data_IF_922955308720
#
_entry.id   IF_922955308720
#
_cell.length_a   1.000
_cell.length_b   1.000
_cell.length_c   1.000
_cell.angle_alpha   90.00
_cell.angle_beta   90.00
_cell.angle_gamma   90.00
#
_symmetry.space_group_name_H-M   'P 1'
#
loop_
_entity.id
_entity.type
_entity.pdbx_description
1 polymer ?
#
# COMPACT_ATOMS: atom_id res chain seq x y z
N UNK A 1 36.65 -55.56 0.73
CA UNK A 1 37.67 -56.19 0.73
C UNK A 1 38.08 -56.68 -0.43
N UNK A 2 39.00 -56.82 -1.12
CA UNK A 2 39.30 -57.41 -2.22
C UNK A 2 39.12 -58.82 -2.49
N UNK A 3 38.19 -59.32 -3.66
CA UNK A 3 38.36 -60.80 -3.91
C UNK A 3 39.19 -61.22 -3.49
N UNK A 4 40.25 -61.09 -4.29
CA UNK A 4 41.60 -61.71 -3.63
C UNK A 4 42.56 -61.94 -2.48
N UNK A 5 41.32 -61.38 -1.56
CA UNK A 5 42.12 -61.99 -0.03
C UNK A 5 41.19 -62.85 0.56
N UNK A 6 40.06 -63.10 -0.51
CA UNK A 6 39.22 -64.36 0.70
C UNK A 6 39.68 -65.57 -0.57
N UNK A 7 40.25 -65.81 -1.97
CA UNK A 7 40.82 -66.82 -2.12
C UNK A 7 41.90 -67.14 -1.54
N UNK A 8 42.40 -66.00 -1.15
CA UNK A 8 43.91 -66.48 0.02
C UNK A 8 43.39 -67.34 1.18
N UNK A 9 42.42 -67.15 1.60
CA UNK A 9 42.05 -67.38 2.70
C UNK A 9 41.37 -68.34 3.01
N UNK A 10 40.94 -69.20 1.77
CA UNK A 10 40.11 -70.04 1.73
C UNK A 10 40.52 -71.27 0.72
N UNK A 11 41.27 -72.64 1.38
CA UNK A 11 41.81 -73.76 0.29
C UNK A 11 40.63 -74.18 -0.81
N UNK A 12 40.81 -73.52 -2.18
CA UNK A 12 40.15 -74.19 -2.80
C UNK A 12 39.73 -75.33 -3.78
N UNK A 13 40.57 -76.32 -2.62
CA UNK A 13 41.51 -77.57 -3.70
C UNK A 13 40.10 -78.56 -2.87
N UNK A 14 39.52 -77.94 -2.27
CA UNK A 14 38.23 -79.09 -0.87
C UNK A 14 36.89 -78.17 -1.29
N UNK A 15 35.85 -79.25 -1.72
CA UNK A 15 34.53 -79.33 -1.54
C UNK A 15 33.84 -78.12 -0.79
N UNK A 16 34.41 -78.18 0.75
CA UNK A 16 34.01 -77.58 2.08
C UNK A 16 34.36 -76.28 1.58
N UNK A 17 35.44 -75.76 1.45
CA UNK A 17 36.36 -74.44 1.62
C UNK A 17 35.50 -73.64 0.43
N UNK A 18 35.26 -74.50 -0.83
CA UNK A 18 34.64 -73.75 -1.86
C UNK A 18 33.19 -73.51 -1.10
N UNK A 19 32.54 -74.54 -0.47
CA UNK A 19 31.06 -73.75 -0.23
C UNK A 19 31.52 -72.56 0.85
N UNK A 20 32.39 -72.89 1.44
CA UNK A 20 32.22 -71.63 2.33
C UNK A 20 32.37 -70.04 1.80
N UNK A 21 33.69 -70.31 0.82
CA UNK A 21 34.04 -69.02 0.41
C UNK A 21 32.56 -68.12 -0.53
N UNK A 22 31.92 -69.11 -1.41
CA UNK A 22 30.25 -69.08 -1.86
C UNK A 22 29.75 -68.55 -0.71
N UNK A 23 29.40 -68.95 0.85
CA UNK A 23 28.25 -68.20 1.52
C UNK A 23 28.55 -67.09 1.56
N UNK A 24 30.12 -66.88 2.09
CA UNK A 24 30.66 -65.93 2.48
C UNK A 24 30.35 -64.47 1.78
N UNK A 25 30.54 -64.74 0.05
CA UNK A 25 30.06 -63.51 -0.71
C UNK A 25 28.89 -63.44 -0.96
N UNK A 26 27.75 -64.57 -0.98
CA UNK A 26 26.32 -64.51 -0.78
C UNK A 26 25.97 -63.25 0.80
N UNK A 27 26.55 -63.19 1.67
CA UNK A 27 26.45 -62.58 2.72
C UNK A 27 26.80 -61.36 2.25
N UNK A 28 28.00 -60.93 1.65
CA UNK A 28 28.26 -59.48 1.39
C UNK A 28 27.75 -59.00 0.27
N UNK A 29 27.25 -60.06 -0.92
CA UNK A 29 26.19 -59.83 -1.64
C UNK A 29 24.56 -59.14 -0.89
N UNK A 30 24.34 -60.01 -0.18
CA UNK A 30 23.46 -59.66 0.40
C UNK A 30 23.43 -58.11 1.42
N UNK A 31 24.80 -58.18 2.05
CA UNK A 31 24.55 -57.26 2.57
C UNK A 31 24.91 -55.71 2.29
N UNK A 32 25.40 -56.00 1.02
CA UNK A 32 25.63 -54.58 0.00
C UNK A 32 24.08 -54.19 -0.76
N UNK A 33 23.49 -55.50 -1.13
CA UNK A 33 22.15 -55.29 -1.60
C UNK A 33 21.27 -54.30 -1.06
N UNK A 34 21.20 -54.99 0.53
CA UNK A 34 20.66 -53.93 1.82
C UNK A 34 21.34 -52.83 1.87
N UNK A 35 22.55 -52.57 1.87
CA UNK A 35 23.10 -50.81 1.95
C UNK A 35 22.49 -49.96 0.77
N UNK A 36 22.50 -50.36 -0.49
CA UNK A 36 22.05 -50.11 -1.69
C UNK A 36 20.56 -49.65 -1.91
N UNK A 37 19.69 -50.86 -1.07
CA UNK A 37 18.13 -50.88 -1.42
C UNK A 37 17.98 -49.45 -0.20
N UNK A 38 18.62 -49.39 0.73
CA UNK A 38 18.63 -48.08 2.12
C UNK A 38 19.41 -46.76 1.25
N UNK A 39 20.22 -47.35 0.67
CA UNK A 39 20.41 -45.38 0.16
C UNK A 39 19.44 -45.03 -0.88
N UNK A 40 18.97 -45.90 -2.18
CA UNK A 40 17.80 -45.41 -3.10
C UNK A 40 16.87 -44.83 -2.45
N UNK A 41 16.00 -45.88 -1.59
CA UNK A 41 15.31 -45.00 -0.11
C UNK A 41 15.19 -44.00 -0.06
N UNK A 42 16.03 -43.78 0.27
CA UNK A 42 17.08 -42.70 0.82
C UNK A 42 17.09 -41.31 0.07
N UNK A 43 17.76 -41.61 -1.15
CA UNK A 43 17.78 -40.38 -2.49
C UNK A 43 15.96 -40.30 -2.67
N UNK A 44 14.95 -41.17 -3.39
CA UNK A 44 14.06 -41.08 -3.13
C UNK A 44 13.39 -39.93 -2.38
N UNK A 45 13.51 -40.10 -1.49
CA UNK A 45 13.26 -39.29 -0.50
C UNK A 45 13.20 -37.71 -0.25
N UNK A 46 14.73 -37.62 -0.47
CA UNK A 46 15.49 -36.47 -0.82
C UNK A 46 14.76 -35.95 -1.52
N UNK A 47 14.63 -37.03 -2.88
CA UNK A 47 14.09 -35.62 -4.32
C UNK A 47 12.98 -35.28 -3.78
N UNK A 48 11.68 -36.50 -3.19
CA UNK A 48 10.90 -35.97 -2.71
C UNK A 48 10.70 -34.32 -2.21
N UNK A 49 11.42 -34.38 -1.27
CA UNK A 49 11.38 -32.96 -0.18
C UNK A 49 11.72 -31.68 -1.60
N UNK A 50 13.15 -32.05 -2.58
CA UNK A 50 13.62 -31.06 -3.30
C UNK A 50 12.21 -30.78 -4.10
N UNK A 51 11.80 -31.45 -4.83
CA UNK A 51 10.38 -31.16 -5.61
C UNK A 51 9.50 -30.07 -4.66
N UNK A 52 9.25 -30.73 -3.79
CA UNK A 52 8.50 -29.79 -2.63
C UNK A 52 8.79 -28.53 -2.12
N UNK A 53 10.49 -28.47 -1.89
CA UNK A 53 11.03 -27.05 -1.56
C UNK A 53 10.91 -26.33 -3.05
N UNK A 54 11.20 -26.83 -4.19
CA UNK A 54 11.12 -26.05 -5.77
C UNK A 54 9.72 -25.53 -5.53
N UNK A 55 9.09 -26.30 -5.50
CA UNK A 55 6.99 -25.95 -5.99
C UNK A 55 6.95 -24.50 -4.54
N UNK A 56 7.89 -24.54 -3.19
CA UNK A 56 7.46 -23.49 -2.73
C UNK A 56 8.15 -22.39 -2.69
N UNK A 57 9.50 -22.65 -3.51
CA UNK A 57 9.97 -21.54 -4.29
C UNK A 57 9.37 -20.43 -5.58
N UNK A 58 8.63 -21.53 -6.45
CA UNK A 58 7.96 -20.61 -7.14
C UNK A 58 6.89 -20.25 -6.92
N UNK A 59 6.04 -21.06 -5.75
CA UNK A 59 4.79 -19.73 -4.98
C UNK A 59 5.20 -18.72 -4.31
N UNK A 60 6.23 -18.75 -3.75
CA UNK A 60 7.17 -17.58 -2.70
C UNK A 60 7.61 -16.59 -3.85
N UNK A 61 8.00 -16.72 -5.59
CA UNK A 61 8.09 -16.06 -6.75
C UNK A 61 6.95 -15.22 -7.17
N UNK A 62 5.49 -15.44 -6.77
CA UNK A 62 4.82 -15.47 -7.19
C UNK A 62 4.11 -14.36 -5.94
N UNK A 63 4.05 -14.47 -4.58
CA UNK A 63 3.83 -13.76 -3.65
C UNK A 63 4.74 -12.05 -3.71
N UNK A 64 6.14 -12.63 -3.88
CA UNK A 64 7.14 -11.60 -4.09
C UNK A 64 6.43 -10.55 -5.31
N UNK A 65 6.07 -11.42 -6.50
CA UNK A 65 5.21 -9.90 -7.65
C UNK A 65 4.12 -9.77 -7.04
N UNK A 66 3.54 -10.43 -6.65
CA UNK A 66 2.20 -9.73 -5.72
C UNK A 66 2.54 -8.53 -4.49
N UNK A 67 3.67 -9.07 -4.19
CA UNK A 67 4.00 -7.53 -3.23
C UNK A 67 4.49 -6.79 -3.75
N UNK A 68 5.35 -6.81 -4.53
CA UNK A 68 5.62 -5.79 -5.39
C UNK A 68 4.19 -4.62 -6.29
N UNK A 69 3.37 -5.67 -7.06
CA UNK A 69 2.30 -5.00 -7.82
C UNK A 69 1.54 -4.04 -6.66
N UNK A 70 1.13 -4.63 -5.12
CA UNK A 70 0.92 -4.12 -4.42
C UNK A 70 1.43 -2.57 -4.14
N UNK A 71 2.62 -2.58 -3.52
CA UNK A 71 3.57 -1.69 -3.33
C UNK A 71 3.51 -0.18 -4.13
N UNK A 72 3.31 -1.05 -6.07
CA UNK A 72 3.19 0.00 -6.93
C UNK A 72 1.89 0.97 -6.91
N UNK A 73 0.99 -0.30 -6.69
CA UNK A 73 -0.71 0.78 -6.28
C UNK A 73 -0.60 1.69 -5.31
N UNK A 74 -0.27 1.29 -3.89
CA UNK A 74 0.01 2.11 -3.05
C UNK A 74 0.84 3.21 -3.52
N UNK A 75 1.81 3.30 -4.19
CA UNK A 75 2.52 4.27 -4.25
C UNK A 75 1.73 5.49 -5.21
N UNK A 76 1.18 4.91 -6.27
CA UNK A 76 0.14 5.40 -7.28
C UNK A 76 -0.78 5.95 -6.56
N UNK A 77 -1.44 5.38 -5.44
CA UNK A 77 -3.04 5.90 -4.64
C UNK A 77 -2.33 7.34 -3.81
N UNK A 78 -0.77 7.16 -3.28
CA UNK A 78 -0.54 7.97 -3.02
C UNK A 78 -0.21 9.64 -3.36
N UNK A 79 0.22 9.04 -4.43
CA UNK A 79 0.41 10.02 -5.37
C UNK A 79 -0.51 10.69 -5.78
N UNK A 80 -1.70 10.19 -6.45
CA UNK A 80 -3.64 11.09 -6.94
C UNK A 80 -3.69 11.40 -5.65
N UNK A 81 -3.89 10.60 -4.16
CA UNK A 81 -4.14 11.02 -3.22
C UNK A 81 -3.35 12.68 -2.70
N UNK A 82 -2.44 12.97 -2.97
CA UNK A 82 -1.44 13.95 -3.25
C UNK A 82 -1.61 15.01 -3.90
N UNK A 83 -1.91 14.71 -5.20
CA UNK A 83 -2.48 15.58 -6.75
C UNK A 83 -3.93 16.05 -5.82
N UNK A 84 -5.09 14.66 -5.46
CA UNK A 84 -6.15 15.51 -5.22
C UNK A 84 -6.33 16.38 -4.15
N UNK A 85 -5.41 16.03 -3.52
CA UNK A 85 -5.39 17.25 -1.92
C UNK A 85 -4.70 18.34 -2.34
N UNK A 86 -4.10 18.35 -2.98
CA UNK A 86 -3.08 20.02 -3.64
C UNK A 86 -4.37 20.76 -4.55
N UNK A 87 -5.11 19.90 -5.23
CA UNK A 87 -6.28 20.50 -6.57
C UNK A 87 -7.61 20.84 -4.97
N UNK A 88 -7.79 20.47 -4.44
CA UNK A 88 -9.02 20.60 -3.23
C UNK A 88 -8.77 22.04 -2.39
N UNK A 89 -6.91 22.13 -2.40
CA UNK A 89 -6.80 23.33 -1.88
C UNK A 89 -6.73 24.14 -2.34
N UNK A 90 -6.51 24.02 -3.38
CA UNK A 90 -6.65 25.48 -4.84
C UNK A 90 -8.10 25.85 -4.74
N UNK A 91 -9.02 25.06 -4.99
CA UNK A 91 -10.17 25.02 -4.91
C UNK A 91 -10.89 25.85 -3.55
N UNK A 92 -10.50 25.54 -2.52
CA UNK A 92 -10.60 25.85 -1.46
C UNK A 92 -10.23 27.17 -1.40
N UNK A 93 -9.05 27.83 -1.30
CA UNK A 93 -9.17 28.84 -1.72
C UNK A 93 -9.88 29.91 -2.88
N UNK A 94 -9.99 28.93 -4.18
CA UNK A 94 -10.96 29.88 -5.31
C UNK A 94 -12.15 30.25 -4.39
N UNK A 95 -13.15 29.04 -3.71
CA UNK A 95 -14.01 29.13 -2.94
C UNK A 95 -14.40 30.33 -2.00
N UNK A 96 -13.44 30.17 -1.01
CA UNK A 96 -13.01 31.29 -0.51
C UNK A 96 -13.14 32.71 -0.55
N UNK A 97 -12.36 33.17 -1.75
CA UNK A 97 -12.56 34.44 -2.26
C UNK A 97 -14.02 34.74 -3.03
N UNK A 98 -14.77 33.51 -3.30
CA UNK A 98 -16.02 33.65 -4.29
C UNK A 98 -16.88 33.81 -3.20
N UNK A 99 -16.95 33.90 -1.78
CA UNK A 99 -17.35 33.78 -0.89
C UNK A 99 -17.42 35.36 -0.08
N UNK A 100 -16.42 35.36 -0.30
CA UNK A 100 -15.89 36.80 -0.28
C UNK A 100 -16.46 37.77 -0.79
N UNK A 101 -16.62 37.48 -1.95
CA UNK A 101 -16.79 38.71 -3.01
C UNK A 101 -18.62 38.77 -2.67
N UNK A 102 -19.08 37.34 -2.32
CA UNK A 102 -20.45 37.28 -1.93
C UNK A 102 -20.99 38.35 -0.66
N UNK A 103 -19.95 37.95 0.16
CA UNK A 103 -20.12 39.11 0.97
C UNK A 103 -20.47 40.35 1.24
N UNK A 104 -19.59 40.48 0.06
CA UNK A 104 -19.85 42.29 -0.58
C UNK A 104 -20.33 42.70 -1.07
N UNK A 105 -21.35 41.81 -2.25
CA UNK A 105 -22.25 41.99 -2.42
C UNK A 105 -23.72 42.20 -2.03
N UNK A 106 -23.61 41.06 -1.04
CA UNK A 106 -25.14 41.07 0.04
C UNK A 106 -24.64 42.50 0.49
N UNK A 107 -23.47 42.87 1.43
CA UNK A 107 -23.07 44.09 2.26
C UNK A 107 -23.31 45.40 1.37
N UNK A 108 -23.25 45.46 0.09
CA UNK A 108 -23.52 46.42 -1.01
C UNK A 108 -25.14 46.91 -0.99
N UNK A 109 -25.54 45.26 -0.95
CA UNK A 109 -26.99 45.60 -1.40
C UNK A 109 -27.94 45.69 -0.24
N UNK A 110 -27.28 45.53 0.87
CA UNK A 110 -27.85 46.13 2.27
C UNK A 110 -27.94 47.45 2.38
N UNK A 111 -26.68 48.02 2.01
CA UNK A 111 -26.92 49.21 2.22
C UNK A 111 -27.41 49.87 0.90
N UNK A 112 -27.46 49.97 -0.14
CA UNK A 112 -28.32 50.73 -1.06
C UNK A 112 -30.00 50.53 -0.36
N UNK A 113 -30.27 49.34 0.40
CA UNK A 113 -31.61 49.22 0.37
C UNK A 113 -31.72 49.98 1.93
N UNK A 114 -31.05 50.62 2.64
CA UNK A 114 -30.93 50.86 3.56
C UNK A 114 -30.94 52.66 3.31
N UNK A 115 -30.33 53.35 2.07
CA UNK A 115 -30.15 54.47 1.77
C UNK A 115 -31.49 54.92 1.01
N UNK A 116 -32.13 53.85 0.47
CA UNK A 116 -33.43 54.37 0.14
C UNK A 116 -34.61 53.86 0.69
N UNK A 117 -34.41 53.25 2.02
CA UNK A 117 -35.78 53.47 3.12
C UNK A 117 -35.44 54.60 3.71
N UNK A 118 -34.14 55.25 3.83
CA UNK A 118 -33.82 56.64 4.55
C UNK A 118 -34.61 57.60 3.38
N UNK A 119 -34.22 57.86 2.28
CA UNK A 119 -34.99 58.91 1.36
C UNK A 119 -36.63 58.53 1.26
N UNK A 120 -36.88 57.43 1.49
CA UNK A 120 -38.14 57.17 1.55
C UNK A 120 -38.89 57.44 2.97
N UNK A 121 -38.60 56.94 4.17
CA UNK A 121 -38.80 57.82 5.29
C UNK A 121 -38.78 59.35 5.89
N UNK A 122 -38.18 59.94 4.51
CA UNK A 122 -37.72 61.39 4.65
C UNK A 122 -38.66 61.93 3.90
N UNK A 123 -39.52 61.76 2.21
CA UNK A 123 -40.37 62.00 2.21
C UNK A 123 -41.80 61.55 2.65
N UNK A 124 -42.04 60.15 3.32
CA UNK A 124 -42.81 60.38 4.23
C UNK A 124 -43.21 61.31 5.22
N UNK A 125 -42.02 62.19 6.08
CA UNK A 125 -42.07 62.54 7.27
C UNK A 125 -41.85 62.20 8.66
N UNK A 126 -41.79 60.97 8.17
CA UNK A 126 -41.26 59.98 9.21
C UNK A 126 -39.63 59.66 10.02
N UNK A 127 -39.35 60.62 10.83
CA UNK A 127 -37.97 61.11 11.24
C UNK A 127 -37.43 59.93 12.43
N UNK A 128 -38.42 58.95 13.04
CA UNK A 128 -38.20 58.06 13.97
C UNK A 128 -37.79 57.01 12.83
N UNK A 129 -38.36 56.49 11.95
CA UNK A 129 -38.14 55.46 11.01
C UNK A 129 -36.93 55.75 10.42
N UNK A 130 -36.98 57.42 9.83
CA UNK A 130 -35.33 57.01 9.30
C UNK A 130 -34.42 57.31 10.18
N UNK A 131 -33.97 57.62 11.31
CA UNK A 131 -33.08 57.54 12.52
C UNK A 131 -32.45 56.09 12.71
N UNK A 132 -34.09 55.05 12.68
CA UNK A 132 -33.22 53.77 12.93
C UNK A 132 -32.29 53.30 11.71
N UNK A 133 -32.74 53.56 10.15
CA UNK A 133 -32.02 52.92 9.39
C UNK A 133 -31.08 54.01 8.98
N UNK A 134 -30.37 55.20 9.84
CA UNK A 134 -29.40 55.88 9.51
C UNK A 134 -28.16 55.29 11.10
N UNK A 135 -28.83 54.79 11.67
CA UNK A 135 -27.99 54.39 12.79
C UNK A 135 -27.10 52.99 12.12
N UNK A 136 -28.00 52.41 11.30
CA UNK A 136 -27.92 51.09 10.56
C UNK A 136 -26.62 51.29 9.68
N UNK A 137 -27.01 52.43 8.83
CA UNK A 137 -25.73 52.63 8.19
C UNK A 137 -24.91 52.90 8.50
N UNK A 138 -24.47 53.44 9.83
CA UNK A 138 -22.95 54.27 9.82
C UNK A 138 -22.40 52.94 10.93
N UNK A 139 -23.22 52.02 11.00
CA UNK A 139 -22.58 50.52 11.93
C UNK A 139 -21.94 50.24 10.54
N UNK A 140 -22.72 49.79 9.23
CA UNK A 140 -22.20 49.27 8.10
C UNK A 140 -21.28 49.78 8.19
N UNK A 141 -20.68 51.26 7.63
CA UNK A 141 -19.96 51.77 7.28
C UNK A 141 -18.53 51.93 8.00
N UNK A 142 -18.91 51.26 9.34
CA UNK A 142 -17.80 51.25 10.50
C UNK A 142 -17.12 49.99 10.03
N UNK A 143 -18.22 49.28 9.90
CA UNK A 143 -17.51 47.61 9.39
C UNK A 143 -16.71 47.54 7.85
N UNK A 144 -17.07 48.18 7.45
CA UNK A 144 -16.80 48.35 5.54
C UNK A 144 -14.92 49.09 5.76
N UNK A 145 -15.06 50.55 6.55
CA UNK A 145 -13.76 51.08 6.65
C UNK A 145 -12.67 50.45 7.39
N UNK A 146 -13.15 48.99 7.95
CA UNK A 146 -12.31 47.82 9.05
C UNK A 146 -11.73 46.35 8.20
N UNK A 147 -11.81 47.59 7.08
CA UNK A 147 -11.72 45.79 5.75
C UNK A 147 -10.09 46.12 5.40
N UNK A 148 -9.61 44.91 5.62
CA UNK A 148 -7.94 44.83 5.17
C UNK A 148 -8.19 44.85 3.67
N UNK A 149 -7.14 45.60 2.81
CA UNK A 149 -7.49 45.61 1.64
C UNK A 149 -6.05 44.69 1.35
N UNK A 150 -6.75 43.11 0.75
CA UNK A 150 -5.80 42.09 0.76
C UNK A 150 -5.07 42.66 -0.47
N UNK A 151 -3.93 42.53 -0.67
CA UNK A 151 -3.00 42.32 -1.73
C UNK A 151 -2.98 41.26 -2.69
N UNK A 152 -3.48 42.03 -3.88
CA UNK A 152 -3.94 40.50 -5.21
C UNK A 152 -2.54 40.62 -5.20
N UNK A 153 -2.51 38.78 -5.58
CA UNK A 153 -1.42 37.91 -5.78
C UNK A 153 -1.67 38.18 -7.37
N UNK A 154 -0.55 38.31 -7.92
CA UNK A 154 -0.30 37.99 -9.42
C UNK A 154 -0.45 36.54 -9.18
#
# INVERSE_FOLDING_TARGET
MSLTLLLEKYDVSTEDGLQKALNEIEKEESDVNEALSNALSRACSLDGKLRTVSQAYTKLGEVKNDAQTAADMVEKTAALARDVSAKVRQLDLARSRVAECQRRVHDLIDLQLCSAGVEAAIKAHDYETGKCFFSEQNQFYCCVSKWPVLPLPF
#
